data_IF_937091064458
#
_entry.id   IF_937091064458
#
_cell.length_a   1.000
_cell.length_b   1.000
_cell.length_c   1.000
_cell.angle_alpha   90.00
_cell.angle_beta   90.00
_cell.angle_gamma   90.00
#
_symmetry.space_group_name_H-M   'P 1'
#
loop_
_entity.id
_entity.type
_entity.pdbx_description
1 polymer ?
#
# COMPACT_ATOMS: atom_id res chain seq x y z
N UNK A 1 -12.21 11.27 -9.38
CA UNK A 1 -13.22 10.26 -8.73
C UNK A 1 -12.06 9.40 -8.65
N UNK A 2 -11.29 8.90 -7.15
CA UNK A 2 -10.67 8.28 -6.79
C UNK A 2 -11.54 6.26 -6.82
N UNK A 3 -10.69 5.32 -7.46
CA UNK A 3 -11.61 4.22 -8.05
C UNK A 3 -10.36 3.31 -6.43
N UNK A 4 -11.17 2.84 -5.76
CA UNK A 4 -10.59 1.53 -4.99
C UNK A 4 -10.65 0.24 -5.32
N UNK A 5 -10.23 -0.34 -4.87
CA UNK A 5 -9.74 -2.01 -5.05
C UNK A 5 -10.02 -2.48 -3.54
N UNK A 6 -11.10 -3.31 -3.45
CA UNK A 6 -10.29 -4.32 -2.05
C UNK A 6 -8.83 -5.37 -2.55
N UNK A 7 -7.99 -5.02 -1.75
CA UNK A 7 -6.89 -5.62 -1.75
C UNK A 7 -6.57 -6.72 -0.67
N UNK A 8 -5.93 -8.29 -1.46
CA UNK A 8 -5.69 -8.95 -0.76
C UNK A 8 -4.23 -9.96 -0.87
N UNK A 9 -3.87 -10.09 0.22
CA UNK A 9 -2.12 -10.62 -0.07
C UNK A 9 -2.83 -12.35 -0.05
N UNK A 10 -2.24 -12.40 -0.88
CA UNK A 10 -2.77 -13.72 -1.53
C UNK A 10 -0.93 -14.65 -1.97
N UNK A 11 -0.58 -15.71 -1.51
CA UNK A 11 1.18 -16.32 -1.54
C UNK A 11 1.30 -16.34 -2.76
N UNK A 12 -0.12 -17.08 -3.44
CA UNK A 12 -0.21 -17.60 -4.85
C UNK A 12 -1.23 -16.83 -5.97
N UNK A 13 -0.10 -17.19 -6.56
CA UNK A 13 -0.72 -16.45 -7.89
C UNK A 13 -2.29 -17.19 -8.29
N UNK A 14 -3.55 -16.26 -8.41
CA UNK A 14 -4.39 -17.21 -9.33
C UNK A 14 -4.92 -16.16 -10.42
N UNK A 15 -5.15 -16.77 -11.23
CA UNK A 15 -5.90 -16.62 -12.48
C UNK A 15 -7.10 -15.77 -12.08
N UNK A 16 -7.83 -14.54 -12.63
CA UNK A 16 -9.02 -14.15 -12.37
C UNK A 16 -9.39 -15.09 -13.38
N UNK A 17 -9.54 -15.41 -14.54
CA UNK A 17 -9.97 -16.23 -15.36
C UNK A 17 -10.76 -17.69 -14.86
N UNK A 18 -9.95 -18.44 -13.89
CA UNK A 18 -10.21 -19.93 -13.37
C UNK A 18 -11.23 -19.02 -11.61
N UNK A 19 -10.73 -17.96 -10.90
CA UNK A 19 -10.92 -18.11 -9.75
C UNK A 19 -11.40 -16.49 -9.93
N UNK A 20 -12.50 -15.84 -10.54
CA UNK A 20 -13.11 -14.20 -11.08
C UNK A 20 -13.78 -13.77 -9.46
N UNK A 21 -13.99 -14.41 -8.30
CA UNK A 21 -14.47 -13.86 -7.25
C UNK A 21 -13.34 -13.58 -6.27
N UNK A 22 -12.04 -13.96 -6.57
CA UNK A 22 -10.66 -13.56 -5.83
C UNK A 22 -10.20 -12.29 -6.13
N UNK A 23 -9.46 -11.73 -5.43
CA UNK A 23 -9.14 -10.18 -5.68
C UNK A 23 -7.59 -10.45 -6.02
N UNK A 24 -7.35 -9.47 -6.78
CA UNK A 24 -6.54 -10.17 -7.63
C UNK A 24 -5.04 -8.78 -7.24
N UNK A 25 -4.65 -9.01 -6.13
CA UNK A 25 -3.44 -8.74 -5.41
C UNK A 25 -2.67 -9.73 -4.95
N UNK A 26 -1.83 -9.39 -5.51
CA UNK A 26 -0.36 -10.27 -5.12
C UNK A 26 0.43 -10.04 -4.17
N UNK A 27 0.73 -9.20 -3.85
CA UNK A 27 1.73 -8.61 -2.93
C UNK A 27 1.97 -7.15 -3.17
N UNK A 28 3.23 -6.16 -2.69
CA UNK A 28 3.54 -5.57 -2.85
C UNK A 28 5.20 -4.91 -3.31
N UNK A 29 5.42 -3.98 -3.84
CA UNK A 29 6.40 -3.38 -4.36
C UNK A 29 6.51 -2.20 -3.87
N UNK A 30 8.07 -1.97 -2.90
CA UNK A 30 8.17 -0.66 -2.06
C UNK A 30 9.75 -0.33 -2.55
N UNK A 31 10.25 1.01 -2.04
CA UNK A 31 11.99 1.36 -1.96
C UNK A 31 11.69 1.16 -0.42
N UNK A 32 12.14 0.14 0.37
CA UNK A 32 12.87 -0.05 0.98
C UNK A 32 13.59 1.15 2.00
N UNK A 33 14.51 2.14 1.02
CA UNK A 33 15.13 2.79 1.45
C UNK A 33 14.74 3.95 1.44
N UNK A 34 13.68 4.27 1.19
CA UNK A 34 12.43 5.71 1.15
C UNK A 34 12.33 6.46 2.56
N UNK A 35 12.82 6.94 2.90
CA UNK A 35 12.86 7.95 3.97
C UNK A 35 11.38 7.67 4.44
N UNK A 36 10.14 7.79 4.19
CA UNK A 36 9.39 7.17 5.09
C UNK A 36 8.71 6.30 5.40
N UNK A 37 9.66 4.74 5.36
CA UNK A 37 10.20 3.79 5.53
C UNK A 37 10.99 3.74 6.74
N UNK A 38 12.27 4.82 6.83
CA UNK A 38 13.08 4.92 8.06
C UNK A 38 13.11 4.21 9.36
N UNK A 39 11.80 4.44 9.99
CA UNK A 39 11.45 3.38 11.42
C UNK A 39 10.76 2.09 10.92
N UNK A 40 10.25 1.67 10.04
CA UNK A 40 9.78 0.39 9.68
C UNK A 40 10.56 -0.51 8.78
N UNK A 41 10.94 -1.41 9.75
CA UNK A 41 12.17 -2.38 8.96
C UNK A 41 11.05 -2.85 7.99
N UNK A 42 11.59 -3.30 6.38
CA UNK A 42 11.07 -3.70 5.33
C UNK A 42 11.74 -4.47 4.31
N UNK A 43 11.56 -5.24 3.38
CA UNK A 43 12.46 -4.99 2.40
C UNK A 43 11.86 -4.62 1.13
N UNK A 44 12.23 -4.71 0.55
CA UNK A 44 11.56 -3.93 -1.18
C UNK A 44 10.03 -4.57 -1.70
N UNK A 45 10.04 -5.84 -1.14
CA UNK A 45 8.37 -6.58 -1.32
C UNK A 45 7.97 -6.89 -0.31
N UNK A 46 6.88 -7.90 -0.54
CA UNK A 46 5.78 -8.30 1.01
C UNK A 46 6.54 -9.00 2.32
N UNK A 47 6.55 -8.43 3.05
CA UNK A 47 7.51 -9.75 4.33
C UNK A 47 6.10 -10.10 5.46
N UNK A 48 6.18 -10.89 6.34
CA UNK A 48 4.84 -11.18 6.94
C UNK A 48 4.24 -9.69 8.13
N UNK A 49 5.43 -8.77 7.63
CA UNK A 49 4.45 -7.29 8.70
C UNK A 49 3.80 -6.87 8.01
N UNK A 50 3.40 -7.03 6.21
CA UNK A 50 3.02 -6.63 5.45
C UNK A 50 1.33 -6.95 6.21
N UNK A 51 1.43 -8.18 6.62
CA UNK A 51 0.14 -8.88 6.06
C UNK A 51 -1.44 -8.37 6.75
N UNK A 52 -0.95 -7.95 8.15
CA UNK A 52 -2.22 -7.68 8.84
C UNK A 52 -2.61 -5.92 7.96
N UNK A 53 -1.79 -5.39 7.58
CA UNK A 53 -1.44 -3.83 7.29
C UNK A 53 -2.94 -4.05 5.81
N UNK A 54 -2.49 -5.35 4.65
CA UNK A 54 -2.79 -5.38 3.85
C UNK A 54 -4.00 -5.80 3.77
N UNK A 55 -4.34 -6.98 4.41
CA UNK A 55 -5.51 -7.79 4.40
C UNK A 55 -6.85 -6.90 4.38
N UNK A 56 -6.58 -6.02 5.14
CA UNK A 56 -8.03 -4.99 5.18
C UNK A 56 -7.83 -3.61 4.57
N UNK A 57 -6.73 -3.64 3.23
CA UNK A 57 -6.76 -2.60 2.80
C UNK A 57 -7.83 -2.64 1.38
N UNK A 58 -7.64 -0.69 0.60
CA UNK A 58 -8.30 -0.61 -0.63
C UNK A 58 -7.16 -0.25 -1.37
N UNK A 59 -6.74 -0.75 -2.06
CA UNK A 59 -6.03 -0.19 -3.20
C UNK A 59 -6.28 0.45 -4.01
N UNK A 60 -5.93 2.04 -4.55
CA UNK A 60 -5.97 2.51 -5.44
C UNK A 60 -5.74 2.78 -6.75
N UNK A 61 -6.51 2.79 -7.86
CA UNK A 61 -6.06 2.58 -9.22
C UNK A 61 -5.59 3.90 -9.57
N UNK A 62 -4.62 4.16 -9.85
CA UNK A 62 -3.23 5.13 -10.09
C UNK A 62 -3.22 5.40 -11.72
N UNK A 63 -3.79 4.86 -12.34
CA UNK A 63 -3.60 5.14 -13.86
C UNK A 63 -4.09 6.57 -14.58
N UNK A 64 -5.59 6.74 -13.07
CA UNK A 64 -5.94 8.47 -13.69
C UNK A 64 -5.48 9.36 -12.85
N UNK A 65 -4.26 9.13 -12.25
CA UNK A 65 -3.48 9.96 -11.00
C UNK A 65 -1.98 10.20 -11.79
N UNK A 66 -1.65 10.64 -12.71
CA UNK A 66 -0.14 10.56 -13.26
C UNK A 66 0.62 11.11 -12.28
N UNK A 67 0.07 12.04 -12.08
CA UNK A 67 0.83 13.04 -10.79
C UNK A 67 1.35 13.06 -9.56
N UNK A 68 0.80 11.91 -9.09
CA UNK A 68 1.11 10.76 -7.53
C UNK A 68 2.17 10.14 -7.56
N UNK A 69 3.09 9.74 -6.58
CA UNK A 69 3.92 9.00 -6.69
C UNK A 69 3.80 8.25 -5.85
N UNK A 70 4.10 6.61 -6.31
CA UNK A 70 3.37 5.49 -5.31
C UNK A 70 4.44 5.22 -4.37
N UNK A 71 4.62 5.29 -2.70
CA UNK A 71 5.54 4.47 -2.27
C UNK A 71 5.38 3.13 -1.88
N UNK A 72 4.03 2.56 -1.78
CA UNK A 72 3.74 0.92 -1.98
C UNK A 72 3.34 0.86 -2.86
N UNK A 73 3.58 0.11 -3.76
CA UNK A 73 2.68 -0.32 -5.18
C UNK A 73 2.13 -1.50 -5.09
N UNK A 74 0.82 -2.16 -5.32
CA UNK A 74 0.28 -3.47 -5.33
C UNK A 74 0.25 -3.84 -6.54
N UNK A 75 0.62 -4.98 -6.85
CA UNK A 75 0.97 -6.31 -7.99
C UNK A 75 -0.25 -6.44 -8.14
N UNK A 76 -1.29 -6.13 -9.47
CA UNK A 76 -2.24 -6.40 -9.72
C UNK A 76 -2.13 -7.91 -10.46
N UNK A 77 -2.82 -8.73 -10.87
CA UNK A 77 -3.16 -9.79 -11.90
C UNK A 77 -2.53 -9.52 -13.27
N UNK A 78 -2.15 -10.67 -13.29
CA UNK A 78 -1.53 -10.22 -15.20
C UNK A 78 -2.36 -10.36 -16.05
N UNK A 79 -4.00 -10.27 -15.91
CA UNK A 79 -5.05 -9.69 -17.13
C UNK A 79 -5.18 -8.54 -17.13
N UNK A 80 -5.36 -7.79 -15.94
CA UNK A 80 -5.37 -6.59 -16.05
C UNK A 80 -4.26 -5.56 -15.29
N UNK A 81 -3.33 -6.16 -14.97
CA UNK A 81 -1.72 -5.32 -14.73
C UNK A 81 -2.31 -3.23 -14.54
N UNK A 82 -3.08 -3.19 -13.95
CA UNK A 82 -3.23 -2.20 -13.67
C UNK A 82 -2.13 -1.57 -12.60
N UNK A 83 -1.85 0.02 -12.56
CA UNK A 83 -0.58 0.26 -11.88
C UNK A 83 -1.98 1.15 -10.13
N UNK A 84 -1.52 0.23 -9.32
CA UNK A 84 -2.39 0.30 -8.39
C UNK A 84 -0.98 0.38 -7.02
N UNK A 85 -1.74 1.23 -6.25
CA UNK A 85 -1.22 1.87 -4.75
C UNK A 85 -1.86 1.44 -3.63
N UNK A 86 -1.72 1.57 -2.28
CA UNK A 86 -2.20 1.98 -0.95
C UNK A 86 -1.93 2.80 -0.04
N UNK A 87 -0.55 3.04 -0.87
CA UNK A 87 0.33 4.54 -0.15
C UNK A 87 0.84 5.17 -1.05
N UNK A 88 0.63 6.72 -1.01
CA UNK A 88 1.25 7.32 -1.99
C UNK A 88 1.10 8.36 -1.74
N UNK A 89 2.21 9.41 -2.22
CA UNK A 89 2.28 11.01 -1.98
C UNK A 89 1.82 11.91 -2.89
N UNK A 90 0.83 13.15 -2.49
CA UNK A 90 0.79 13.80 -3.29
C UNK A 90 1.23 15.02 -3.75
N UNK A 91 1.25 16.33 -4.78
CA UNK A 91 1.63 17.85 -4.24
C UNK A 91 -0.02 18.03 -4.21
N UNK A 92 -0.16 18.87 -3.12
CA UNK A 92 -1.06 19.71 -3.08
C UNK A 92 -1.07 21.57 -2.90
N UNK A 93 -1.32 22.01 -3.76
CA UNK A 93 -0.76 23.47 -3.87
C UNK A 93 1.08 23.48 -3.18
N UNK A 94 1.30 24.23 -2.58
CA UNK A 94 2.57 24.06 -1.90
C UNK A 94 2.88 22.85 -0.55
N UNK A 95 2.08 22.39 -0.28
CA UNK A 95 1.99 21.36 0.07
C UNK A 95 1.90 20.09 -0.05
N UNK A 96 2.47 18.64 0.77
CA UNK A 96 2.26 17.45 0.54
C UNK A 96 1.00 16.50 1.09
N UNK A 97 0.25 15.75 0.53
CA UNK A 97 -0.03 14.92 1.23
C UNK A 97 -0.16 13.49 1.12
N UNK A 98 0.01 12.92 2.12
CA UNK A 98 0.48 11.20 2.26
C UNK A 98 -1.03 10.43 2.50
N UNK A 99 -1.40 9.81 1.37
CA UNK A 99 -2.50 8.89 1.53
C UNK A 99 -2.47 7.59 1.92
N UNK A 100 -2.57 7.37 3.05
CA UNK A 100 -2.82 5.85 3.15
C UNK A 100 -4.20 4.88 3.30
N UNK A 101 -4.36 4.14 2.50
CA UNK A 101 -6.01 3.11 2.63
C UNK A 101 -5.88 1.76 3.40
N UNK A 102 -4.53 1.76 3.79
CA UNK A 102 -4.45 0.76 4.84
C UNK A 102 -4.79 0.67 5.94
N UNK A 103 -5.31 -0.05 6.72
CA UNK A 103 -5.94 0.31 8.15
C UNK A 103 -4.65 0.18 9.06
N UNK A 104 -4.34 1.34 9.61
CA UNK A 104 -3.25 1.58 10.40
C UNK A 104 -3.53 2.16 12.14
N UNK A 105 -5.00 2.09 12.16
CA UNK A 105 -5.50 2.69 13.42
C UNK A 105 -5.99 1.81 14.51
N UNK A 106 -6.87 0.65 13.56
CA UNK A 106 -7.29 -0.20 14.10
C UNK A 106 -7.01 -1.34 15.21
N UNK A 107 -7.15 -1.81 16.07
CA UNK A 107 -6.56 -2.74 16.96
C UNK A 107 -5.10 -2.65 17.37
N UNK A 108 -4.78 -1.48 17.92
CA UNK A 108 -3.27 -0.93 17.86
C UNK A 108 -2.38 -1.75 18.79
N UNK A 109 -2.84 -2.19 19.76
CA UNK A 109 -2.32 -2.74 21.13
C UNK A 109 -2.30 -4.02 20.24
N UNK A 110 -2.90 -5.05 19.72
CA UNK A 110 -2.26 -5.70 18.94
C UNK A 110 -1.65 -6.09 17.64
N UNK A 111 -1.31 -5.03 17.09
CA UNK A 111 -0.79 -4.57 15.70
C UNK A 111 0.39 -3.82 15.98
N UNK A 112 1.47 -4.40 16.31
CA UNK A 112 2.73 -3.59 16.35
C UNK A 112 3.28 -3.14 14.96
N UNK A 113 3.19 -3.82 13.97
CA UNK A 113 3.83 -3.44 12.73
C UNK A 113 2.50 -2.18 12.20
N UNK A 114 1.28 -1.96 12.77
CA UNK A 114 0.83 -0.91 12.12
C UNK A 114 0.92 0.53 13.02
N UNK A 115 1.14 -0.01 14.48
CA UNK A 115 2.14 1.37 14.86
C UNK A 115 3.51 1.58 14.89
N UNK A 116 4.40 0.86 14.34
CA UNK A 116 5.65 1.01 13.62
C UNK A 116 5.30 2.02 12.41
N UNK A 117 4.45 1.45 11.26
CA UNK A 117 4.76 2.09 9.87
C UNK A 117 3.87 3.24 10.25
N UNK A 118 2.83 3.39 11.34
CA UNK A 118 2.33 4.86 11.88
C UNK A 118 3.05 5.99 12.08
N UNK A 119 4.22 5.79 12.91
CA UNK A 119 5.37 6.21 13.35
C UNK A 119 5.93 6.87 12.84
N UNK A 120 6.60 5.89 11.63
CA UNK A 120 7.48 5.79 10.50
C UNK A 120 6.84 6.62 9.54
N UNK A 121 5.40 6.80 9.08
CA UNK A 121 4.76 7.85 8.06
C UNK A 121 4.95 9.44 8.96
N UNK A 122 4.72 9.29 10.41
CA UNK A 122 4.46 10.54 11.14
C UNK A 122 5.61 11.29 11.04
N UNK A 123 7.06 10.73 11.49
CA UNK A 123 8.35 11.10 11.08
C UNK A 123 8.82 11.50 9.97
N UNK A 124 8.41 10.73 8.93
CA UNK A 124 8.22 11.65 7.53
C UNK A 124 7.44 12.75 7.03
N UNK A 125 6.55 12.83 7.13
CA UNK A 125 5.33 14.08 7.10
C UNK A 125 6.10 15.19 8.02
N UNK A 126 6.38 15.14 9.43
CA UNK A 126 6.76 15.44 9.97
C UNK A 126 8.36 16.49 10.17
N UNK A 127 8.71 16.23 9.41
CA UNK A 127 10.57 16.43 8.92
C UNK A 127 10.68 16.23 7.74
N UNK A 128 9.84 16.33 6.71
CA UNK A 128 9.91 16.36 5.08
C UNK A 128 10.26 18.30 4.88
#
# INVERSE_FOLDING_TARGET
KIEGLEGKFVPVFWSPVHFPKQAGSMGILCDASHPAFAHFPTGNYTDWQWWSLLKQSKTIVMDTLPSVTPLVEVVDNFANNRRLSNLFEAKVGEGKLLFCSMDILSDWEQRPEARQLYFSLLEYICWS
#
